data_IF_479378432672
#
_entry.id   IF_479378432672
#
_cell.length_a   1.000
_cell.length_b   1.000
_cell.length_c   1.000
_cell.angle_alpha   90.00
_cell.angle_beta   90.00
_cell.angle_gamma   90.00
#
_symmetry.space_group_name_H-M   'P 1'
#
loop_
_entity.id
_entity.type
_entity.pdbx_description
1 polymer ?
#
# COMPACT_ATOMS: atom_id res chain seq x y z
N UNK A 1 -46.89 -9.62 27.13
CA UNK A 1 -46.56 -11.00 26.41
C UNK A 1 -45.82 -10.40 25.33
N UNK A 2 -45.31 -10.29 24.83
CA UNK A 2 -44.74 -10.26 23.52
C UNK A 2 -44.79 -11.68 22.21
N UNK A 3 -45.63 -11.79 21.64
CA UNK A 3 -45.41 -13.11 20.50
C UNK A 3 -44.29 -12.73 19.58
N UNK A 4 -43.45 -14.14 19.20
CA UNK A 4 -42.59 -14.36 18.90
C UNK A 4 -42.89 -13.86 17.18
N UNK A 5 -42.04 -13.16 16.64
CA UNK A 5 -42.10 -12.97 15.18
C UNK A 5 -41.22 -13.90 14.18
N UNK A 6 -42.18 -15.13 13.75
CA UNK A 6 -41.93 -16.05 12.73
C UNK A 6 -40.39 -15.75 11.76
N UNK A 7 -39.54 -16.34 11.88
CA UNK A 7 -37.77 -16.23 10.85
C UNK A 7 -38.45 -16.02 9.41
N UNK A 8 -39.17 -16.62 9.15
CA UNK A 8 -40.04 -17.18 7.74
C UNK A 8 -39.00 -18.56 7.43
N UNK A 9 -38.12 -19.04 7.97
CA UNK A 9 -37.40 -20.18 7.80
C UNK A 9 -38.03 -21.36 7.95
N UNK A 10 -38.62 -22.19 6.82
CA UNK A 10 -39.26 -23.73 7.19
C UNK A 10 -38.63 -24.73 6.57
N UNK A 11 -37.32 -24.58 5.99
CA UNK A 11 -36.79 -25.59 5.92
C UNK A 11 -35.40 -25.12 5.12
N UNK A 12 -34.58 -26.35 4.95
CA UNK A 12 -33.23 -25.82 4.39
C UNK A 12 -33.12 -25.37 3.29
N UNK A 13 -33.79 -25.38 2.42
CA UNK A 13 -34.05 -24.94 0.88
C UNK A 13 -34.15 -23.49 1.11
N UNK A 14 -34.32 -22.71 2.48
CA UNK A 14 -34.74 -21.33 2.40
C UNK A 14 -33.60 -20.46 2.73
N UNK A 15 -32.20 -20.57 2.83
CA UNK A 15 -30.94 -20.27 3.23
C UNK A 15 -30.51 -19.76 1.39
N UNK A 16 -31.26 -18.65 1.04
CA UNK A 16 -30.76 -18.19 -0.44
C UNK A 16 -29.38 -17.76 0.28
N UNK A 17 -27.91 -17.66 -1.28
CA UNK A 17 -27.00 -17.15 -1.01
C UNK A 17 -27.14 -15.81 -1.34
N UNK A 18 -26.91 -14.92 -0.05
CA UNK A 18 -26.46 -13.52 0.33
C UNK A 18 -25.77 -12.65 -1.60
N UNK A 19 -27.05 -11.74 -1.66
CA UNK A 19 -26.99 -10.75 -3.23
C UNK A 19 -25.32 -10.67 -2.85
N UNK A 20 -24.84 -10.42 -3.91
CA UNK A 20 -23.49 -9.90 -3.85
C UNK A 20 -23.43 -8.60 -3.35
N UNK A 21 -22.68 -8.31 -2.28
CA UNK A 21 -22.84 -6.89 -1.80
C UNK A 21 -22.46 -5.69 -2.54
N UNK A 22 -22.56 -4.58 -2.52
CA UNK A 22 -22.95 -3.46 -3.20
C UNK A 22 -21.64 -3.03 -3.57
N UNK A 23 -21.08 -2.84 -5.09
CA UNK A 23 -19.44 -2.93 -5.28
C UNK A 23 -18.96 -1.58 -4.51
N UNK A 24 -19.76 -0.47 -4.62
CA UNK A 24 -18.95 0.83 -4.21
C UNK A 24 -20.12 1.43 -2.64
N UNK A 25 -19.57 0.42 -1.37
CA UNK A 25 -19.24 1.66 -0.13
C UNK A 25 -18.80 2.32 -0.31
N UNK A 26 -19.89 3.54 0.07
CA UNK A 26 -18.24 4.82 0.44
C UNK A 26 -17.97 4.30 1.70
N UNK A 27 -16.18 5.22 2.20
CA UNK A 27 -15.60 4.51 3.03
C UNK A 27 -16.01 5.08 4.12
N UNK A 28 -16.81 4.50 4.95
CA UNK A 28 -17.04 4.97 6.29
C UNK A 28 -16.18 5.95 7.10
N UNK A 29 -16.52 7.31 7.15
CA UNK A 29 -15.64 8.26 7.88
C UNK A 29 -15.28 7.38 9.01
N UNK A 30 -13.56 7.46 9.69
CA UNK A 30 -13.13 7.33 10.59
C UNK A 30 -13.83 8.28 11.99
N UNK A 31 -14.12 9.62 11.80
CA UNK A 31 -14.66 10.48 12.71
C UNK A 31 -15.95 10.27 13.13
N UNK A 32 -16.79 9.69 12.18
CA UNK A 32 -18.34 9.42 12.26
C UNK A 32 -18.39 8.13 12.98
N UNK A 33 -17.67 7.27 12.52
CA UNK A 33 -17.36 5.97 13.36
C UNK A 33 -17.35 6.24 15.33
N UNK A 34 -15.75 6.81 15.45
CA UNK A 34 -15.83 7.12 16.87
C UNK A 34 -16.83 7.86 17.53
N UNK A 35 -17.34 9.02 16.87
CA UNK A 35 -18.84 9.46 17.42
C UNK A 35 -19.82 8.68 17.97
N UNK A 36 -20.02 7.27 17.60
CA UNK A 36 -20.92 6.36 18.03
C UNK A 36 -20.19 5.39 18.79
N UNK A 37 -18.98 5.38 19.20
CA UNK A 37 -18.23 4.71 20.39
C UNK A 37 -17.76 3.34 19.37
N UNK A 38 -17.60 3.62 18.37
CA UNK A 38 -17.29 2.34 17.40
C UNK A 38 -15.73 2.79 17.98
N UNK A 39 -14.36 1.68 18.27
CA UNK A 39 -12.91 1.72 18.69
C UNK A 39 -12.44 0.94 17.56
N UNK A 40 -11.75 1.82 16.67
CA UNK A 40 -10.79 1.22 15.53
C UNK A 40 -9.84 0.28 16.08
N UNK A 41 -9.72 -1.16 15.90
CA UNK A 41 -9.09 -2.34 16.62
C UNK A 41 -7.79 -2.44 15.24
N UNK A 42 -7.82 -1.97 13.99
CA UNK A 42 -6.96 -2.38 13.02
C UNK A 42 -5.61 -1.55 13.37
N UNK A 43 -4.76 -2.21 12.79
CA UNK A 43 -3.37 -1.59 13.20
C UNK A 43 -3.09 -1.28 12.09
N UNK A 44 -2.51 -0.17 12.26
CA UNK A 44 -1.76 0.89 11.10
C UNK A 44 -0.85 0.19 9.99
N UNK A 45 -1.88 0.28 8.78
CA UNK A 45 -1.73 -0.46 7.54
C UNK A 45 -0.58 0.40 6.68
N UNK A 46 0.80 -0.34 6.60
CA UNK A 46 1.66 0.04 6.01
C UNK A 46 1.25 1.38 4.39
N UNK A 47 1.17 2.24 4.25
CA UNK A 47 0.64 3.01 3.35
C UNK A 47 1.99 2.83 2.30
N UNK A 48 1.71 1.67 1.36
CA UNK A 48 2.26 1.82 -0.10
C UNK A 48 2.63 3.22 -0.52
N UNK A 49 3.41 3.88 -0.04
CA UNK A 49 3.79 5.24 -0.88
C UNK A 49 4.76 4.88 -2.53
N UNK A 50 4.97 3.45 -2.78
CA UNK A 50 5.76 3.45 -4.34
C UNK A 50 5.13 3.45 -5.32
N UNK A 51 5.12 4.73 -5.75
CA UNK A 51 4.24 4.84 -6.95
C UNK A 51 5.74 3.78 -8.18
N UNK A 52 4.56 2.86 -8.93
CA UNK A 52 4.93 2.26 -9.72
C UNK A 52 6.17 2.99 -11.20
N UNK A 53 6.86 2.29 -11.46
CA UNK A 53 7.71 3.30 -12.58
C UNK A 53 7.02 3.47 -13.63
N UNK A 54 6.70 4.41 -14.10
CA UNK A 54 6.32 4.55 -15.28
C UNK A 54 7.14 4.53 -17.02
N UNK A 55 8.20 4.20 -16.38
CA UNK A 55 9.33 3.84 -17.64
C UNK A 55 9.51 2.63 -17.82
N UNK A 56 10.49 2.23 -19.11
CA UNK A 56 10.04 0.98 -18.93
C UNK A 56 11.83 0.30 -17.69
N UNK A 57 12.14 -0.48 -17.11
CA UNK A 57 12.92 -0.94 -15.80
C UNK A 57 13.13 -2.45 -16.48
N UNK A 58 15.22 -2.48 -16.24
CA UNK A 58 15.77 -3.60 -16.27
C UNK A 58 16.58 -3.57 -15.53
N UNK A 59 17.20 -5.37 -14.78
CA UNK A 59 18.06 -5.01 -14.33
C UNK A 59 19.31 -4.88 -14.18
N UNK A 60 20.35 -4.03 -13.45
CA UNK A 60 21.62 -4.15 -13.91
C UNK A 60 22.57 -4.56 -12.49
N UNK A 61 23.27 -5.82 -13.23
CA UNK A 61 23.98 -6.66 -12.06
C UNK A 61 25.42 -6.21 -12.18
N UNK A 62 26.40 -5.86 -11.00
CA UNK A 62 27.61 -5.83 -11.75
C UNK A 62 28.60 -6.18 -10.02
N UNK A 63 29.80 -6.59 -10.38
CA UNK A 63 30.33 -6.76 -9.06
C UNK A 63 31.52 -5.28 -8.77
N UNK A 64 31.19 -4.73 -7.53
CA UNK A 64 31.85 -3.09 -7.12
C UNK A 64 32.65 -3.65 -6.04
N UNK A 65 33.54 -2.62 -5.29
CA UNK A 65 34.53 -2.83 -4.48
C UNK A 65 33.17 -2.23 -3.14
N UNK A 66 33.52 -3.19 -2.13
CA UNK A 66 32.66 -2.56 -0.61
C UNK A 66 32.72 -1.35 -0.20
N UNK A 67 33.74 -0.48 -0.09
CA UNK A 67 33.57 1.10 -0.32
C UNK A 67 32.63 1.51 -0.84
N UNK A 68 32.56 1.55 -2.46
CA UNK A 68 32.07 2.15 -3.15
C UNK A 68 30.49 2.14 -3.10
N UNK A 69 30.03 0.63 -2.52
CA UNK A 69 28.83 -0.18 -2.09
C UNK A 69 28.16 1.11 -0.87
N UNK A 70 29.04 1.10 0.12
CA UNK A 70 28.50 1.60 1.50
C UNK A 70 28.57 2.92 1.22
N UNK A 71 29.60 3.95 0.78
CA UNK A 71 28.87 5.25 0.41
C UNK A 71 27.80 5.24 -0.53
N UNK A 72 27.85 4.83 -1.36
CA UNK A 72 26.35 4.75 -2.12
C UNK A 72 24.97 4.72 -0.98
N UNK A 73 25.28 3.74 -1.07
CA UNK A 73 23.73 3.62 0.19
C UNK A 73 23.75 4.65 1.30
N UNK A 74 24.92 5.08 1.85
CA UNK A 74 25.15 6.03 2.80
C UNK A 74 24.09 7.91 2.54
N UNK A 75 24.83 7.86 1.23
CA UNK A 75 24.42 8.90 0.16
C UNK A 75 22.69 8.68 -0.04
N UNK A 76 22.63 7.64 -0.57
CA UNK A 76 20.74 7.59 -1.24
C UNK A 76 20.43 7.51 0.72
N UNK A 77 20.36 7.47 1.62
CA UNK A 77 19.76 7.46 3.19
C UNK A 77 19.78 8.60 3.14
N UNK A 78 20.96 9.50 3.50
CA UNK A 78 21.23 11.08 3.42
C UNK A 78 20.29 11.30 2.73
N UNK A 79 19.87 11.44 1.47
CA UNK A 79 18.91 12.70 0.78
C UNK A 79 17.45 11.91 0.63
N UNK A 80 17.24 10.81 1.29
CA UNK A 80 16.44 10.15 1.53
C UNK A 80 15.60 9.38 -0.61
N UNK A 81 16.26 9.07 -1.04
CA UNK A 81 16.51 8.28 -2.04
C UNK A 81 16.21 6.87 -2.21
N UNK A 82 15.44 6.39 -3.03
CA UNK A 82 15.44 4.80 -3.28
C UNK A 82 16.71 4.87 -4.66
N UNK A 83 17.38 3.56 -4.75
CA UNK A 83 18.50 3.58 -5.33
C UNK A 83 18.36 3.79 -6.42
N UNK A 84 17.11 3.70 -7.18
CA UNK A 84 17.23 4.02 -8.52
C UNK A 84 17.39 5.33 -8.56
N UNK A 85 16.70 6.27 -7.96
CA UNK A 85 17.00 7.46 -8.17
C UNK A 85 18.55 7.95 -7.94
N UNK A 86 18.93 7.46 -6.73
CA UNK A 86 20.17 7.71 -6.47
C UNK A 86 21.62 7.53 -8.26
N UNK A 87 20.92 6.12 -8.42
CA UNK A 87 21.47 5.86 -10.13
C UNK A 87 21.00 6.79 -11.15
N UNK A 88 19.96 7.34 -11.13
CA UNK A 88 19.49 8.50 -11.97
C UNK A 88 20.23 9.46 -12.00
N UNK A 89 20.29 10.08 -10.83
CA UNK A 89 21.48 11.38 -10.47
C UNK A 89 23.05 11.31 -10.68
N UNK A 90 23.23 10.09 -10.75
CA UNK A 90 24.68 10.10 -10.76
C UNK A 90 25.07 9.52 -12.23
N UNK A 91 23.70 9.35 -13.41
CA UNK A 91 24.15 9.08 -14.69
C UNK A 91 23.64 10.91 -15.16
N UNK A 92 22.72 11.32 -14.43
CA UNK A 92 22.46 13.23 -14.79
C UNK A 92 23.80 13.33 -14.68
N UNK A 93 24.37 13.87 -13.50
CA UNK A 93 25.75 14.09 -13.41
C UNK A 93 27.21 13.42 -14.56
N UNK A 94 27.04 12.56 -14.97
CA UNK A 94 28.14 11.87 -16.29
C UNK A 94 27.57 12.64 -17.31
N UNK A 95 26.10 13.17 -17.65
CA UNK A 95 25.49 13.06 -18.83
C UNK A 95 25.63 15.07 -19.01
N UNK A 96 26.21 15.10 -17.97
CA UNK A 96 26.12 17.39 -17.93
C UNK A 96 27.68 16.84 -17.82
N UNK A 97 28.59 15.81 -17.84
CA UNK A 97 30.03 16.33 -17.55
C UNK A 97 30.76 16.56 -16.33
N UNK A 98 29.93 16.54 -15.26
CA UNK A 98 30.10 16.94 -14.38
C UNK A 98 31.26 15.81 -13.54
N UNK A 99 31.17 14.58 -13.89
CA UNK A 99 32.05 13.37 -13.40
C UNK A 99 32.27 12.60 -14.80
#
# INVERSE_FOLDING_TARGET
MSKPTPAGLANLGDFKPAAPAPANVPAVSRTAAAAHGFVERDAPKPIKRRRASEEPTTSFTTRINVSDQVDFIEWCDRERLPYREGFKRMMDAVRKGIV
#
